data_IF_764743774188
#
_entry.id   IF_764743774188
#
_cell.length_a   1.000
_cell.length_b   1.000
_cell.length_c   1.000
_cell.angle_alpha   90.00
_cell.angle_beta   90.00
_cell.angle_gamma   90.00
#
_symmetry.space_group_name_H-M   'P 1'
#
loop_
_entity.id
_entity.type
_entity.pdbx_description
1 polymer ?
#
# COMPACT_ATOMS: atom_id res chain seq x y z
N UNK A 1 31.68 -40.44 27.48
CA UNK A 1 31.02 -40.84 25.86
C UNK A 1 29.35 -40.51 26.06
N UNK A 2 29.06 -39.10 26.03
CA UNK A 2 27.45 -38.70 25.37
C UNK A 2 27.22 -37.40 24.96
N UNK A 3 28.30 -36.93 24.51
CA UNK A 3 28.45 -35.67 23.95
C UNK A 3 27.90 -35.94 22.37
N UNK A 4 26.27 -35.33 22.21
CA UNK A 4 25.83 -35.25 20.97
C UNK A 4 24.07 -36.10 21.47
N UNK A 5 23.10 -35.58 21.83
CA UNK A 5 21.75 -35.92 21.41
C UNK A 5 20.97 -34.92 21.99
N UNK A 6 20.77 -33.47 21.37
CA UNK A 6 19.60 -32.43 21.96
C UNK A 6 19.62 -31.02 21.46
N UNK A 7 20.80 -30.75 20.76
CA UNK A 7 20.99 -29.89 19.86
C UNK A 7 20.26 -29.96 18.46
N UNK A 8 18.74 -29.74 19.07
CA UNK A 8 17.76 -30.30 17.51
C UNK A 8 16.64 -29.63 17.86
N UNK A 9 15.92 -28.93 18.59
CA UNK A 9 14.65 -28.50 19.37
C UNK A 9 14.78 -26.32 19.20
N UNK A 10 16.20 -25.69 18.50
CA UNK A 10 15.44 -24.51 18.92
C UNK A 10 15.69 -24.08 17.38
N UNK A 11 15.50 -24.18 16.70
CA UNK A 11 15.44 -23.20 15.25
C UNK A 11 14.07 -23.14 14.50
N UNK A 12 13.09 -23.50 14.99
CA UNK A 12 11.77 -23.92 14.39
C UNK A 12 10.80 -22.25 14.79
N UNK A 13 11.08 -21.40 15.81
CA UNK A 13 10.34 -20.47 16.06
C UNK A 13 10.43 -19.27 15.85
N UNK A 14 11.42 -18.53 15.07
CA UNK A 14 12.18 -17.59 14.87
C UNK A 14 11.78 -16.83 13.45
N UNK A 15 10.53 -17.33 12.75
CA UNK A 15 9.89 -16.42 11.60
C UNK A 15 8.64 -15.93 11.13
N UNK A 16 7.90 -16.17 12.02
CA UNK A 16 6.11 -15.64 12.19
C UNK A 16 5.85 -14.03 12.81
N UNK A 17 6.94 -13.39 13.08
CA UNK A 17 7.00 -12.21 13.70
C UNK A 17 6.92 -10.91 12.99
N UNK A 18 7.21 -10.83 11.67
CA UNK A 18 7.78 -9.82 10.96
C UNK A 18 6.50 -9.44 10.02
N UNK A 19 5.21 -9.19 10.26
CA UNK A 19 3.98 -9.01 9.85
C UNK A 19 3.38 -7.30 10.39
N UNK A 20 3.74 -7.06 11.21
CA UNK A 20 3.21 -5.97 11.67
C UNK A 20 4.10 -4.87 10.62
N UNK A 21 3.66 -4.41 10.14
CA UNK A 21 3.90 -3.37 9.04
C UNK A 21 3.62 -1.97 9.44
N UNK A 22 5.36 -1.47 9.75
CA UNK A 22 5.04 -0.41 10.90
C UNK A 22 4.74 0.44 9.42
N UNK A 23 3.21 1.19 9.53
CA UNK A 23 2.71 2.85 9.30
C UNK A 23 1.89 2.83 8.12
N UNK A 24 1.29 2.02 7.35
CA UNK A 24 0.28 1.84 6.50
C UNK A 24 -1.04 1.40 7.39
N UNK A 25 -2.15 2.63 7.63
CA UNK A 25 -3.65 2.26 7.97
C UNK A 25 -4.09 1.64 7.40
N UNK A 26 -5.10 1.03 7.70
CA UNK A 26 -6.29 -0.46 7.04
C UNK A 26 -6.71 0.48 5.79
N UNK A 27 -7.12 1.90 5.60
CA UNK A 27 -8.11 2.49 4.80
C UNK A 27 -7.12 2.79 3.40
N UNK A 28 -5.82 3.23 3.94
CA UNK A 28 -5.13 3.51 2.94
C UNK A 28 -4.20 1.92 2.17
N UNK A 29 -4.33 0.81 3.01
CA UNK A 29 -4.21 -0.41 2.35
C UNK A 29 -5.23 -0.11 1.83
N UNK A 30 -6.51 -0.25 1.51
CA UNK A 30 -7.35 -1.05 1.30
C UNK A 30 -7.33 -0.04 -0.38
N UNK A 31 -7.31 1.29 0.02
CA UNK A 31 -6.95 2.06 -1.67
C UNK A 31 -6.07 1.68 -2.29
N UNK A 32 -4.54 1.04 -1.34
CA UNK A 32 -3.60 0.61 -2.74
C UNK A 32 -4.05 -0.44 -3.17
N UNK A 33 -4.73 -1.56 -2.01
CA UNK A 33 -5.02 -2.82 -3.02
C UNK A 33 -5.93 -2.67 -3.93
N UNK A 34 -6.95 -1.72 -3.82
CA UNK A 34 -8.33 -1.52 -4.60
C UNK A 34 -7.46 -0.98 -6.15
N UNK A 35 -6.55 -0.26 -6.04
CA UNK A 35 -5.72 0.85 -6.92
C UNK A 35 -4.72 -0.25 -7.89
N UNK A 36 -4.14 -1.35 -7.19
CA UNK A 36 -3.22 -2.32 -7.97
C UNK A 36 -4.88 -3.87 -8.84
N UNK A 37 -5.54 -3.53 -8.19
CA UNK A 37 -6.58 -4.42 -8.90
C UNK A 37 -7.52 -4.03 -10.01
N UNK A 38 -7.46 -2.45 -9.60
CA UNK A 38 -7.93 -1.98 -10.75
C UNK A 38 -7.19 -1.53 -12.07
N UNK A 39 -5.38 -1.62 -12.08
CA UNK A 39 -4.74 -1.60 -12.85
C UNK A 39 -4.09 -2.98 -13.15
N UNK A 40 -4.59 -3.81 -12.53
CA UNK A 40 -3.94 -4.76 -13.30
C UNK A 40 -4.49 -5.50 -14.32
N UNK A 41 -3.76 -5.92 -14.88
CA UNK A 41 -3.47 -6.16 -16.82
C UNK A 41 -3.58 -5.09 -17.71
N UNK A 42 -3.70 -3.98 -17.29
CA UNK A 42 -3.79 -2.66 -17.79
C UNK A 42 -2.63 -2.43 -18.40
N UNK A 43 -2.26 -2.14 -19.59
CA UNK A 43 -1.09 -1.59 -20.43
C UNK A 43 -0.72 -0.53 -20.31
N UNK A 44 0.63 -0.15 -19.81
CA UNK A 44 1.35 0.90 -19.12
C UNK A 44 1.84 0.94 -17.70
N UNK A 45 1.40 0.24 -16.78
CA UNK A 45 1.18 0.03 -15.22
C UNK A 45 1.88 -1.32 -15.02
N UNK A 46 2.92 -1.01 -13.77
CA UNK A 46 2.83 -2.27 -13.03
C UNK A 46 2.21 -1.84 -12.04
N UNK A 47 2.26 -3.73 -10.98
CA UNK A 47 1.26 -3.80 -9.98
C UNK A 47 2.10 -3.20 -8.67
N UNK A 48 3.04 -2.03 -8.81
CA UNK A 48 3.31 -1.20 -7.48
C UNK A 48 2.76 0.26 -7.43
N UNK A 49 2.18 0.36 -6.55
CA UNK A 49 1.22 1.10 -5.85
C UNK A 49 2.04 1.84 -4.08
N UNK A 50 1.82 2.94 -4.50
CA UNK A 50 2.02 3.54 -2.90
C UNK A 50 0.88 4.81 -2.73
N UNK A 51 0.52 5.13 -1.63
CA UNK A 51 -0.51 5.55 -0.96
C UNK A 51 -0.36 6.26 0.20
N UNK A 52 -1.23 7.59 0.11
CA UNK A 52 -1.33 8.38 1.46
C UNK A 52 -2.81 9.31 1.32
N UNK A 53 -2.56 9.48 2.53
CA UNK A 53 -4.10 9.64 2.93
C UNK A 53 -3.89 10.99 2.17
N UNK A 54 -5.43 12.07 1.63
CA UNK A 54 -5.36 13.21 1.00
C UNK A 54 -5.35 14.34 2.01
N UNK A 55 -6.47 13.73 3.49
CA UNK A 55 -6.32 14.58 4.44
C UNK A 55 -5.15 15.66 5.01
N UNK A 56 -4.09 16.01 4.69
CA UNK A 56 -2.55 16.77 5.19
C UNK A 56 -3.88 17.85 6.71
N UNK A 57 -5.08 17.78 6.84
CA UNK A 57 -5.46 18.60 7.28
C UNK A 57 -5.61 18.26 9.06
N UNK A 58 -5.14 19.14 10.34
CA UNK A 58 -4.75 18.68 11.78
C UNK A 58 -5.90 18.76 11.97
N UNK A 59 -7.40 19.08 11.63
CA UNK A 59 -8.32 19.46 11.76
C UNK A 59 -9.51 18.79 11.30
N UNK A 60 -9.27 17.76 10.16
CA UNK A 60 -9.87 17.08 9.78
C UNK A 60 -9.45 15.53 10.07
N UNK A 61 -8.68 15.38 10.98
CA UNK A 61 -8.37 14.06 11.67
C UNK A 61 -9.93 12.96 12.29
N UNK A 62 -10.60 13.64 12.52
CA UNK A 62 -12.10 12.82 12.82
C UNK A 62 -13.13 12.84 11.71
N UNK A 63 -12.72 13.37 10.70
CA UNK A 63 -13.46 12.68 9.54
C UNK A 63 -12.81 11.64 8.84
N UNK A 64 -13.52 10.44 8.93
CA UNK A 64 -13.21 9.36 8.62
C UNK A 64 -12.72 9.73 6.67
N UNK A 65 -10.99 9.24 6.33
CA UNK A 65 -10.66 9.88 4.92
C UNK A 65 -11.09 9.18 4.00
N UNK A 66 -12.17 9.11 3.58
CA UNK A 66 -12.42 8.51 2.29
C UNK A 66 -11.67 8.45 0.97
N UNK A 67 -10.23 9.68 1.39
CA UNK A 67 -9.82 10.51 -0.26
C UNK A 67 -8.32 10.14 0.08
N UNK A 68 -7.74 9.58 -0.95
CA UNK A 68 -6.44 8.59 -0.66
C UNK A 68 -5.78 9.28 -2.27
N UNK A 69 -4.30 9.84 -2.03
CA UNK A 69 -3.41 9.92 -3.40
C UNK A 69 -2.71 8.61 -3.52
N UNK A 70 -2.60 7.98 -4.45
CA UNK A 70 -1.86 7.03 -4.80
C UNK A 70 -1.21 7.31 -6.24
N UNK A 71 0.38 7.01 -6.19
CA UNK A 71 1.05 7.10 -7.14
C UNK A 71 1.54 5.40 -7.78
N UNK A 72 1.08 5.31 -8.54
CA UNK A 72 0.96 3.90 -9.58
C UNK A 72 2.66 3.87 -10.73
N UNK A 73 3.43 3.15 -10.35
CA UNK A 73 4.56 2.74 -11.32
C UNK A 73 4.05 2.68 -13.14
N UNK A 74 4.28 3.05 -13.67
CA UNK A 74 4.29 2.99 -14.86
C UNK A 74 5.56 1.81 -15.65
N UNK A 75 5.24 1.25 -16.18
CA UNK A 75 6.47 0.04 -16.80
C UNK A 75 7.38 0.83 -17.45
N UNK A 76 7.08 1.92 -18.14
CA UNK A 76 8.46 2.39 -18.89
C UNK A 76 8.99 3.58 -17.70
N UNK A 77 8.68 3.32 -16.53
CA UNK A 77 9.32 4.58 -15.31
C UNK A 77 8.31 5.62 -15.30
N UNK A 78 8.54 6.13 -14.05
CA UNK A 78 7.56 7.42 -13.60
C UNK A 78 6.55 6.52 -13.02
N UNK A 79 5.78 7.69 -12.09
CA UNK A 79 4.36 7.06 -12.09
C UNK A 79 3.15 8.38 -11.64
N UNK A 80 2.51 7.88 -12.39
CA UNK A 80 0.82 8.61 -12.51
C UNK A 80 0.38 8.60 -10.78
N UNK A 81 -0.21 10.11 -10.61
CA UNK A 81 -1.20 9.99 -9.47
C UNK A 81 -2.31 9.99 -9.78
N UNK A 82 -3.30 8.87 -8.73
CA UNK A 82 -4.45 8.34 -8.89
C UNK A 82 -5.37 9.14 -7.42
N UNK A 83 -6.28 9.78 -8.03
CA UNK A 83 -7.32 10.07 -6.52
C UNK A 83 -7.94 8.80 -6.77
N UNK A 84 -8.06 8.07 -5.43
CA UNK A 84 -8.95 7.23 -4.85
C UNK A 84 -9.93 7.47 -3.72
N UNK A 85 -11.16 7.37 -4.36
CA UNK A 85 -11.84 7.46 -2.93
C UNK A 85 -12.66 6.16 -2.96
N UNK A 86 -12.63 5.61 -2.00
CA UNK A 86 -13.23 4.46 -1.04
C UNK A 86 -14.78 4.62 -0.79
N UNK A 87 -15.71 3.98 -1.07
CA UNK A 87 -16.76 3.67 -1.25
C UNK A 87 -17.40 2.98 0.06
N UNK A 88 -16.13 1.72 0.64
CA UNK A 88 -16.45 0.82 1.38
C UNK A 88 -15.31 0.14 1.07
N UNK A 89 -15.29 -1.02 2.19
CA UNK A 89 -13.74 -1.74 1.92
C UNK A 89 -12.85 -2.25 0.83
N UNK A 90 -14.35 -2.64 -0.12
CA UNK A 90 -14.38 -3.27 -1.09
C UNK A 90 -14.75 -2.70 -2.64
N UNK A 91 -15.36 -1.67 -2.96
CA UNK A 91 -15.70 -0.71 -3.48
C UNK A 91 -15.05 0.54 -3.59
N UNK A 92 -14.12 1.26 -4.47
CA UNK A 92 -13.87 2.71 -4.78
C UNK A 92 -14.33 3.14 -5.80
N UNK A 93 -14.15 4.48 -6.15
CA UNK A 93 -13.74 5.23 -6.98
C UNK A 93 -12.47 5.81 -8.08
N UNK A 94 -11.57 5.55 -8.96
CA UNK A 94 -10.54 6.12 -9.56
C UNK A 94 -10.34 6.96 -10.40
N UNK A 95 -9.66 8.24 -10.22
CA UNK A 95 -9.85 9.06 -11.00
C UNK A 95 -7.89 9.42 -11.19
N UNK A 96 -7.88 9.58 -12.56
CA UNK A 96 -6.12 9.59 -13.03
C UNK A 96 -5.70 11.67 -12.33
N UNK A 97 -5.40 11.69 -11.59
CA UNK A 97 -5.06 12.93 -10.75
C UNK A 97 -4.30 13.95 -11.22
N UNK A 98 -2.79 13.23 -12.03
CA UNK A 98 -2.17 14.11 -12.36
C UNK A 98 -0.83 12.67 -13.40
N UNK A 99 -0.67 12.90 -14.71
CA UNK A 99 0.69 12.05 -15.63
C UNK A 99 1.79 12.51 -14.65
N UNK A 100 2.39 11.31 -15.04
CA UNK A 100 4.39 11.50 -14.78
C UNK A 100 4.42 12.50 -13.55
N UNK A 101 3.66 12.21 -12.71
CA UNK A 101 4.00 13.29 -11.42
C UNK A 101 5.27 13.35 -10.34
N UNK A 102 5.84 11.85 -10.46
CA UNK A 102 7.13 11.17 -9.95
C UNK A 102 6.23 10.40 -8.97
N UNK A 103 7.13 9.63 -8.24
CA UNK A 103 6.42 8.21 -7.24
C UNK A 103 6.88 8.99 -5.58
N UNK A 104 7.16 10.06 -5.71
CA UNK A 104 7.27 10.94 -3.93
C UNK A 104 5.61 11.48 -3.46
N UNK A 105 5.40 10.88 -3.01
CA UNK A 105 3.73 11.77 -2.39
C UNK A 105 3.75 12.48 -1.84
N UNK A 106 3.07 13.36 -1.53
CA UNK A 106 3.06 14.91 -0.51
C UNK A 106 2.82 13.93 0.95
N UNK A 107 3.64 13.85 1.92
CA UNK A 107 3.18 13.36 3.46
C UNK A 107 2.84 14.31 4.53
#
# INVERSE_FOLDING_TARGET
>A
MALRRALGLVLLAAGALAAAGCGEDIQQQAARTLLEQHLDGRDGYSSRVSCTDAAQNPIARNVRTELFYCAAHRRQGGCDWWRVTLLDATHARFALYREDAGCTLPV
#
